data_IF_604397701388
#
_entry.id   IF_604397701388
#
_cell.length_a   1.000
_cell.length_b   1.000
_cell.length_c   1.000
_cell.angle_alpha   90.00
_cell.angle_beta   90.00
_cell.angle_gamma   90.00
#
_symmetry.space_group_name_H-M   'P 1'
#
loop_
_entity.id
_entity.type
_entity.pdbx_description
1 polymer ?
#
# COMPACT_ATOMS: atom_id res chain seq x y z
N UNK A 1 16.00 -2.28 -19.51
CA UNK A 1 16.56 -3.38 -19.54
C UNK A 1 17.84 -4.39 -18.95
N UNK A 2 18.89 -3.83 -18.48
CA UNK A 2 19.54 -4.10 -17.32
C UNK A 2 18.98 -3.98 -15.90
N UNK A 3 18.16 -3.21 -15.66
CA UNK A 3 17.92 -3.78 -14.09
C UNK A 3 17.00 -5.50 -13.68
N UNK A 4 15.94 -5.32 -15.15
CA UNK A 4 15.20 -6.20 -15.19
C UNK A 4 16.02 -7.46 -15.53
N UNK A 5 17.39 -7.91 -16.05
CA UNK A 5 18.24 -8.98 -16.42
C UNK A 5 18.83 -9.41 -14.45
N UNK A 6 19.34 -7.84 -14.19
CA UNK A 6 19.93 -8.14 -12.66
C UNK A 6 19.47 -8.55 -11.44
N UNK A 7 17.88 -8.08 -11.77
CA UNK A 7 17.25 -8.07 -10.17
C UNK A 7 15.65 -9.06 -10.20
N UNK A 8 15.23 -9.13 -11.75
CA UNK A 8 13.96 -9.82 -11.96
C UNK A 8 12.80 -9.22 -11.13
N UNK A 9 12.76 -7.92 -10.37
CA UNK A 9 12.13 -7.23 -9.48
C UNK A 9 11.26 -6.47 -10.85
N UNK A 10 10.23 -7.07 -11.05
CA UNK A 10 9.29 -6.90 -12.13
C UNK A 10 8.45 -5.79 -11.35
N UNK A 11 8.18 -5.32 -9.88
CA UNK A 11 7.50 -4.92 -9.40
C UNK A 11 8.48 -3.45 -8.72
N UNK A 12 9.03 -3.50 -8.12
CA UNK A 12 10.41 -2.24 -8.13
C UNK A 12 10.38 -1.29 -9.65
N UNK A 13 10.13 -2.56 -10.51
CA UNK A 13 10.67 -1.14 -12.06
C UNK A 13 8.99 -0.51 -12.31
N UNK A 14 8.08 -0.99 -11.84
CA UNK A 14 6.64 -0.66 -12.31
C UNK A 14 6.44 0.58 -11.15
N UNK A 15 7.32 0.31 -10.00
CA UNK A 15 6.91 1.52 -9.00
C UNK A 15 7.55 2.46 -9.24
N UNK A 16 9.21 2.04 -9.73
CA UNK A 16 9.62 3.14 -10.83
C UNK A 16 8.99 4.77 -11.35
N UNK A 17 8.88 3.55 -12.65
CA UNK A 17 7.69 4.56 -13.58
C UNK A 17 6.72 4.82 -12.93
N UNK A 18 5.77 4.36 -12.27
CA UNK A 18 4.77 4.99 -11.42
C UNK A 18 5.29 6.27 -10.79
N UNK A 19 6.61 6.34 -9.63
CA UNK A 19 6.73 7.16 -9.12
C UNK A 19 7.49 8.13 -9.84
N UNK A 20 7.85 8.37 -11.25
CA UNK A 20 8.64 8.86 -12.16
C UNK A 20 7.25 9.87 -12.82
N UNK A 21 6.19 9.06 -13.36
CA UNK A 21 5.23 9.49 -13.85
C UNK A 21 4.56 10.65 -12.93
N UNK A 22 4.21 10.25 -11.59
CA UNK A 22 3.54 11.29 -10.94
C UNK A 22 4.40 12.45 -10.59
N UNK A 23 6.11 12.86 -11.06
CA UNK A 23 6.66 13.73 -10.67
C UNK A 23 6.26 14.39 -12.17
N UNK A 24 6.69 13.74 -13.23
CA UNK A 24 6.18 14.42 -14.52
C UNK A 24 4.90 15.35 -14.57
N UNK A 25 3.66 14.41 -13.71
CA UNK A 25 2.18 15.24 -13.71
C UNK A 25 1.86 16.10 -12.77
N UNK A 26 3.09 16.07 -11.76
CA UNK A 26 3.25 17.29 -10.78
C UNK A 26 3.18 18.78 -11.30
N UNK A 27 3.77 18.38 -12.82
CA UNK A 27 4.10 20.34 -13.39
C UNK A 27 3.15 20.39 -14.46
N UNK A 28 1.94 19.36 -14.91
CA UNK A 28 0.81 19.50 -15.71
C UNK A 28 -0.38 18.74 -14.79
N UNK A 29 -0.60 18.86 -14.00
CA UNK A 29 -1.61 18.08 -12.83
C UNK A 29 -2.32 19.92 -12.14
N UNK A 30 -3.14 20.01 -12.19
CA UNK A 30 -4.12 21.31 -11.11
C UNK A 30 -4.10 20.27 -9.62
N UNK A 31 -4.27 20.98 -8.90
CA UNK A 31 -4.35 20.94 -7.25
C UNK A 31 -5.15 19.57 -6.64
N UNK A 32 -6.51 19.30 -7.88
CA UNK A 32 -7.40 18.11 -8.14
C UNK A 32 -6.99 16.49 -7.58
N UNK A 33 -5.62 16.60 -8.22
CA UNK A 33 -4.80 15.43 -8.87
C UNK A 33 -4.22 14.95 -7.19
N UNK A 34 -3.80 15.82 -6.61
CA UNK A 34 -3.01 15.80 -5.34
C UNK A 34 -4.31 15.11 -4.31
N UNK A 35 -5.52 15.03 -4.73
CA UNK A 35 -6.52 14.31 -3.65
C UNK A 35 -6.87 12.41 -4.02
N UNK A 36 -6.05 12.56 -5.08
CA UNK A 36 -5.84 10.87 -5.55
C UNK A 36 -5.18 10.60 -4.97
N UNK A 37 -4.17 11.31 -5.04
CA UNK A 37 -2.40 10.64 -4.33
C UNK A 37 -2.84 10.21 -2.53
N UNK A 38 -3.99 11.21 -1.90
CA UNK A 38 -4.62 10.89 -0.61
C UNK A 38 -5.30 9.78 -0.37
N UNK A 39 -6.14 9.68 -1.82
CA UNK A 39 -6.99 8.44 -1.66
C UNK A 39 -6.44 6.89 -1.73
N UNK A 40 -4.97 6.89 -2.51
CA UNK A 40 -3.94 5.86 -2.83
C UNK A 40 -4.18 4.59 -1.97
N UNK A 41 -4.11 4.96 -0.53
CA UNK A 41 -3.93 4.02 0.50
C UNK A 41 -5.65 3.06 0.41
N UNK A 42 -6.70 3.85 0.62
CA UNK A 42 -7.96 2.93 0.84
C UNK A 42 -8.45 2.86 -0.25
N UNK A 43 -7.92 3.31 -1.60
CA UNK A 43 -8.09 2.50 -3.13
C UNK A 43 -7.50 1.65 -2.86
N UNK A 44 -6.16 1.07 -2.78
CA UNK A 44 -5.56 -0.07 -2.84
C UNK A 44 -6.04 -0.63 -1.98
N UNK A 45 -6.58 -0.94 -0.86
CA UNK A 45 -7.11 -1.63 0.50
C UNK A 45 -8.39 -2.10 -0.24
N UNK A 46 -9.34 -1.30 -0.63
CA UNK A 46 -10.60 -1.42 -1.47
C UNK A 46 -10.31 -2.65 -2.38
N UNK A 47 -9.31 -2.62 -3.07
CA UNK A 47 -8.88 -3.06 -4.51
C UNK A 47 -8.37 -4.47 -4.01
N UNK A 48 -7.35 -4.83 -3.64
CA UNK A 48 -6.55 -5.55 -2.50
C UNK A 48 -8.03 -6.65 -2.36
N UNK A 49 -9.05 -6.29 -1.47
CA UNK A 49 -10.21 -7.07 -1.07
C UNK A 49 -11.18 -7.06 -1.79
N UNK A 50 -11.30 -6.14 -2.82
CA UNK A 50 -12.27 -7.11 -3.60
C UNK A 50 -11.67 -8.50 -4.55
N UNK A 51 -10.15 -7.97 -5.04
CA UNK A 51 -9.69 -8.87 -6.16
C UNK A 51 -9.49 -10.26 -5.38
N UNK A 52 -9.52 -10.14 -3.75
CA UNK A 52 -9.57 -11.32 -2.84
C UNK A 52 -10.62 -12.08 -2.53
N UNK A 53 -11.94 -11.44 -2.56
CA UNK A 53 -13.33 -11.76 -2.59
C UNK A 53 -14.31 -12.38 -3.55
N UNK A 54 -14.02 -11.57 -4.84
CA UNK A 54 -14.63 -12.11 -5.61
C UNK A 54 -13.53 -12.80 -7.03
N UNK A 55 -12.40 -13.37 -6.38
CA UNK A 55 -11.73 -13.83 -7.02
C UNK A 55 -12.33 -15.49 -7.72
N UNK A 56 -12.61 -16.27 -8.91
CA UNK A 56 -12.99 -16.78 -9.81
C UNK A 56 -12.09 -17.07 -11.12
N UNK A 57 -11.22 -18.15 -10.49
CA UNK A 57 -10.40 -19.27 -11.62
C UNK A 57 -10.83 -18.64 -13.03
N UNK A 58 -12.34 -19.18 -12.91
CA UNK A 58 -13.32 -19.01 -14.34
C UNK A 58 -13.29 -18.25 -15.21
N UNK A 59 -12.97 -16.75 -14.57
CA UNK A 59 -13.09 -15.74 -14.60
C UNK A 59 -11.80 -15.55 -15.67
N UNK A 60 -11.87 -14.73 -16.95
CA UNK A 60 -11.14 -14.48 -17.72
C UNK A 60 -9.96 -12.97 -17.38
N UNK A 61 -10.26 -12.29 -16.95
CA UNK A 61 -10.14 -11.10 -16.33
C UNK A 61 -9.35 -10.96 -14.82
N UNK A 62 -10.52 -12.22 -13.86
CA UNK A 62 -9.40 -12.30 -12.98
C UNK A 62 -8.32 -13.14 -12.79
N UNK A 63 -7.95 -14.43 -14.01
CA UNK A 63 -6.99 -15.10 -14.58
C UNK A 63 -6.14 -14.02 -14.80
N UNK A 64 -6.35 -13.13 -15.92
CA UNK A 64 -5.37 -12.31 -16.14
C UNK A 64 -4.22 -11.38 -14.88
N UNK A 65 -5.35 -11.07 -14.49
CA UNK A 65 -4.96 -9.75 -13.01
C UNK A 65 -4.04 -10.64 -12.05
N UNK A 66 -4.43 -12.28 -11.30
CA UNK A 66 -3.82 -13.04 -11.37
C UNK A 66 -2.51 -13.26 -11.58
N UNK A 67 -2.19 -13.41 -12.78
CA UNK A 67 -1.11 -13.80 -13.40
C UNK A 67 0.05 -12.58 -13.40
N UNK A 68 -0.53 -11.55 -13.90
CA UNK A 68 -0.06 -9.98 -13.81
C UNK A 68 0.47 -9.65 -12.27
N UNK A 69 -0.05 -10.63 -11.77
CA UNK A 69 0.56 -10.11 -10.22
C UNK A 69 1.18 -11.65 -9.20
N UNK A 70 1.40 -12.54 -10.48
CA UNK A 70 2.63 -13.88 -9.60
C UNK A 70 1.30 -14.79 -8.96
N UNK A 71 0.14 -14.74 -9.24
CA UNK A 71 -1.16 -15.92 -8.84
C UNK A 71 -1.35 -15.62 -7.27
N UNK A 72 -0.44 -14.17 -6.57
CA UNK A 72 -1.11 -13.62 -5.25
C UNK A 72 -2.35 -13.28 -5.07
N UNK A 73 -3.10 -13.50 -5.97
CA UNK A 73 -4.15 -13.11 -5.42
C UNK A 73 -5.19 -14.38 -5.33
N UNK A 74 -4.78 -15.33 -6.12
CA UNK A 74 -5.04 -16.87 -5.85
C UNK A 74 -5.09 -17.15 -4.48
N UNK A 75 -3.47 -16.87 -3.94
CA UNK A 75 -3.11 -17.30 -2.69
C UNK A 75 -4.05 -16.84 -1.71
N UNK A 76 -4.07 -15.07 -1.49
CA UNK A 76 -4.71 -14.90 -0.89
C UNK A 76 -6.37 -14.71 -0.84
N UNK A 77 -7.27 -15.57 -1.83
CA UNK A 77 -8.43 -15.79 -1.90
C UNK A 77 -8.80 -17.25 -1.25
N UNK A 78 -7.76 -18.09 -1.51
CA UNK A 78 -7.42 -19.28 -0.63
C UNK A 78 -7.53 -19.49 0.75
N UNK A 79 -6.65 -18.51 0.87
CA UNK A 79 -6.29 -18.56 2.23
C UNK A 79 -7.81 -17.45 2.94
N UNK A 80 -8.29 -16.67 2.51
CA UNK A 80 -9.22 -16.15 2.89
C UNK A 80 -10.66 -17.24 3.42
N UNK A 81 -10.71 -18.08 2.27
CA UNK A 81 -11.60 -19.10 1.72
C UNK A 81 -11.20 -20.65 2.89
N UNK A 82 -9.98 -20.34 3.27
CA UNK A 82 -9.92 -21.79 4.15
C UNK A 82 -9.92 -21.29 5.77
N UNK A 83 -9.38 -19.88 5.98
CA UNK A 83 -9.14 -19.21 7.21
C UNK A 83 -10.24 -18.61 7.56
N UNK A 84 -11.25 -17.78 6.71
CA UNK A 84 -11.64 -16.59 7.20
C UNK A 84 -10.86 -15.55 7.65
N UNK A 85 -11.53 -14.26 8.12
CA UNK A 85 -11.31 -13.25 8.63
C UNK A 85 -11.61 -13.15 9.96
N UNK A 86 -10.21 -12.97 10.61
CA UNK A 86 -10.70 -12.58 12.23
C UNK A 86 -10.25 -11.09 12.74
N UNK A 87 -12.26 -10.72 13.86
CA UNK A 87 -11.70 -9.48 14.47
C UNK A 87 -10.40 -8.91 15.07
N UNK A 88 -9.77 -10.20 15.72
CA UNK A 88 -8.67 -9.59 16.43
C UNK A 88 -7.64 -10.91 15.63
N UNK A 89 -6.05 -10.24 15.92
CA UNK A 89 -4.89 -10.95 16.06
C UNK A 89 -5.23 -12.54 16.37
N UNK A 90 -4.72 -13.57 15.25
CA UNK A 90 -4.75 -14.92 15.96
C UNK A 90 -3.01 -15.67 15.82
N UNK A 91 -2.87 -16.11 16.49
CA UNK A 91 -1.89 -17.07 16.19
C UNK A 91 -2.06 -17.98 15.08
N UNK A 92 -1.67 -17.42 13.85
CA UNK A 92 -1.91 -18.62 12.90
C UNK A 92 -0.90 -19.58 12.76
N UNK A 93 -1.61 -20.80 13.17
CA UNK A 93 -0.23 -21.60 12.69
C UNK A 93 0.08 -21.79 10.92
N UNK A 94 1.68 -21.13 10.83
CA UNK A 94 2.34 -21.14 9.18
C UNK A 94 1.57 -22.38 8.71
N UNK A 95 0.84 -22.45 8.02
CA UNK A 95 0.26 -24.13 6.65
C UNK A 95 1.56 -24.67 6.40
N UNK A 96 2.10 -25.07 7.12
CA UNK A 96 3.07 -26.00 6.47
C UNK A 96 2.37 -27.05 6.02
N UNK A 97 2.53 -27.20 4.71
CA UNK A 97 1.67 -28.26 4.05
C UNK A 97 1.39 -28.34 2.61
N UNK A 98 0.64 -27.18 1.73
CA UNK A 98 0.60 -27.23 0.44
C UNK A 98 0.24 -25.80 -0.51
N UNK A 99 0.60 -24.48 0.82
CA UNK A 99 0.90 -23.21 -0.26
C UNK A 99 1.92 -22.22 0.41
N UNK A 100 2.85 -22.97 0.39
CA UNK A 100 3.97 -22.08 0.89
C UNK A 100 4.27 -20.22 -0.05
N UNK A 101 3.27 -19.96 0.04
CA UNK A 101 2.87 -18.20 0.24
C UNK A 101 2.80 -17.49 0.87
N UNK A 102 3.70 -16.86 1.63
CA UNK A 102 3.45 -15.20 2.32
C UNK A 102 2.47 -14.55 1.90
N UNK A 103 1.52 -13.87 2.42
CA UNK A 103 0.74 -13.23 1.48
C UNK A 103 1.55 -11.58 1.02
N UNK A 104 1.96 -11.90 0.02
CA UNK A 104 2.60 -10.85 -0.51
C UNK A 104 1.94 -10.00 -0.58
N UNK A 105 0.59 -9.03 -0.28
CA UNK A 105 -0.16 -8.05 -0.39
C UNK A 105 -0.36 -6.98 0.97
N UNK A 106 0.47 -6.06 1.52
CA UNK A 106 0.52 -5.37 2.47
C UNK A 106 -1.25 -5.00 3.31
N UNK A 107 -2.29 -4.83 2.51
CA UNK A 107 -3.38 -4.57 3.12
C UNK A 107 -3.98 -5.93 3.09
N UNK A 108 -3.99 -7.24 3.05
CA UNK A 108 -4.21 -8.61 3.24
C UNK A 108 -3.62 -8.66 4.44
N UNK A 109 -2.32 -8.53 4.16
CA UNK A 109 -1.89 -9.11 5.47
C UNK A 109 -1.91 -8.87 6.86
N UNK A 110 -2.44 -7.35 6.71
CA UNK A 110 -2.83 -7.09 8.03
C UNK A 110 -4.33 -7.52 8.06
N UNK A 111 -5.28 -7.17 7.70
CA UNK A 111 -6.33 -7.33 7.37
C UNK A 111 -6.76 -9.02 7.83
N UNK A 112 -5.98 -10.02 6.95
CA UNK A 112 -6.12 -11.80 7.63
C UNK A 112 -5.28 -12.08 8.81
N UNK A 113 -4.23 -11.46 8.98
CA UNK A 113 -3.24 -12.00 9.91
C UNK A 113 -3.64 -10.90 11.43
N UNK A 114 -3.22 -9.70 11.07
CA UNK A 114 -4.07 -9.01 12.29
C UNK A 114 -5.35 -8.87 13.13
N UNK A 115 -6.17 -9.26 11.72
CA UNK A 115 -8.11 -8.77 12.14
C UNK A 115 -8.53 -7.67 11.53
N UNK A 116 -9.33 -7.32 11.34
CA UNK A 116 -10.07 -6.79 10.64
C UNK A 116 -10.29 -5.32 11.56
N UNK A 117 -10.05 -5.42 13.06
CA UNK A 117 -9.90 -4.21 14.21
C UNK A 117 -9.16 -3.01 13.81
N UNK A 118 -7.66 -4.15 13.38
CA UNK A 118 -6.46 -3.52 13.70
C UNK A 118 -6.15 -3.53 12.32
N UNK A 119 -6.59 -3.89 10.86
CA UNK A 119 -6.63 -3.62 9.52
C UNK A 119 -7.25 -1.88 9.20
N UNK A 120 -8.17 -1.88 10.29
CA UNK A 120 -9.54 -0.79 10.23
C UNK A 120 -8.88 0.33 10.35
N UNK A 121 -8.22 0.01 11.99
CA UNK A 121 -7.04 1.14 12.56
C UNK A 121 -6.08 1.68 11.68
N UNK A 122 -5.52 0.80 11.23
CA UNK A 122 -3.94 1.21 10.47
C UNK A 122 -4.47 2.04 8.92
N UNK A 123 -5.56 1.66 8.67
CA UNK A 123 -6.05 2.11 7.38
C UNK A 123 -6.44 3.99 7.85
N UNK A 124 -7.32 3.88 8.89
CA UNK A 124 -7.49 5.42 9.45
C UNK A 124 -6.21 6.05 10.00
N UNK A 125 -5.60 5.24 10.36
CA UNK A 125 -4.25 6.15 10.62
C UNK A 125 -3.32 7.02 9.12
N UNK A 126 -2.92 5.78 8.69
CA UNK A 126 -2.54 6.19 7.31
C UNK A 126 -3.20 7.55 6.60
N UNK A 127 -4.62 6.79 6.26
CA UNK A 127 -5.62 7.61 5.44
C UNK A 127 -5.84 8.78 5.94
N UNK A 128 -5.69 9.41 7.33
CA UNK A 128 -5.60 10.51 8.19
C UNK A 128 -4.27 10.90 8.06
N UNK A 129 -3.15 10.54 8.00
CA UNK A 129 -1.86 11.02 7.76
C UNK A 129 -1.57 11.43 6.29
N UNK A 130 -2.30 10.98 5.73
CA UNK A 130 -2.18 11.30 4.17
C UNK A 130 -3.07 12.59 3.58
N UNK A 131 -4.27 12.54 4.29
CA UNK A 131 -5.16 13.74 4.17
C UNK A 131 -4.18 15.45 5.24
N UNK A 132 -3.48 15.15 6.27
CA UNK A 132 -2.98 15.84 6.79
C UNK A 132 -1.68 16.48 5.85
N UNK A 133 -0.86 15.49 5.03
CA UNK A 133 0.09 15.80 3.87
C UNK A 133 -0.79 16.58 2.87
N UNK A 134 -1.51 16.09 2.45
CA UNK A 134 -2.49 17.03 1.21
C UNK A 134 -2.64 18.52 1.56
N UNK A 135 -3.23 18.59 2.83
CA UNK A 135 -3.61 19.87 3.43
C UNK A 135 -2.78 20.73 3.65
N UNK A 136 -1.46 20.18 3.86
CA UNK A 136 -0.36 21.11 4.16
C UNK A 136 0.18 21.05 3.24
N UNK A 137 -0.02 20.74 2.26
CA UNK A 137 0.85 20.82 0.85
C UNK A 137 2.33 20.41 0.73
N UNK A 138 2.35 18.92 1.43
CA UNK A 138 3.40 18.22 1.83
C UNK A 138 3.38 17.25 0.27
N UNK A 139 3.54 17.80 -1.22
CA UNK A 139 3.72 17.28 -2.08
C UNK A 139 4.56 15.91 -2.15
N UNK A 140 5.64 16.33 -2.15
CA UNK A 140 6.78 15.21 -2.14
C UNK A 140 7.00 13.73 -1.61
N UNK A 141 5.96 14.32 0.21
CA UNK A 141 5.73 13.06 0.79
C UNK A 141 4.41 12.13 0.25
N UNK A 142 3.66 12.78 0.23
CA UNK A 142 2.40 12.40 -0.76
C UNK A 142 2.94 11.37 -1.73
N UNK A 143 3.55 11.96 -2.63
CA UNK A 143 3.46 11.40 -3.82
C UNK A 143 4.63 9.78 -3.23
N UNK A 144 5.21 9.96 -2.47
CA UNK A 144 6.38 9.21 -1.91
C UNK A 144 5.01 7.80 -1.07
N UNK A 145 4.20 8.09 -0.27
CA UNK A 145 3.64 7.34 0.07
C UNK A 145 2.63 6.76 -0.72
N UNK A 146 1.85 7.29 -1.45
CA UNK A 146 1.43 6.99 -3.08
C UNK A 146 1.71 5.59 -3.47
N UNK A 147 3.36 6.08 -3.74
CA UNK A 147 3.94 4.97 -4.16
C UNK A 147 4.12 3.72 -3.76
N UNK A 148 4.57 3.75 -1.92
CA UNK A 148 3.84 3.01 -1.11
C UNK A 148 2.42 1.81 -1.03
N UNK A 149 1.86 2.56 -1.09
CA UNK A 149 0.91 2.20 -1.40
C UNK A 149 0.50 1.63 -2.39
N UNK A 150 0.55 1.70 -3.77
CA UNK A 150 1.28 0.93 -4.86
C UNK A 150 1.82 -0.58 -4.74
N UNK A 151 3.20 -0.30 -3.94
CA UNK A 151 3.77 -1.32 -3.87
C UNK A 151 3.24 -2.41 -2.74
N UNK A 152 2.50 -1.51 -2.00
CA UNK A 152 1.63 -2.82 -1.00
C UNK A 152 0.45 -3.28 -1.21
N UNK A 153 0.09 -3.13 -2.53
CA UNK A 153 -0.84 -4.04 -2.97
C UNK A 153 -0.37 -5.11 -4.08
N UNK A 154 0.74 -5.13 -4.15
CA UNK A 154 1.68 -6.17 -4.78
C UNK A 154 3.02 -6.88 -3.88
N UNK A 155 3.62 -6.22 -2.82
CA UNK A 155 4.54 -6.95 -2.09
C UNK A 155 3.94 -6.73 -0.53
N UNK A 156 4.50 -7.58 0.29
CA UNK A 156 4.34 -7.47 1.90
C UNK A 156 5.46 -6.73 2.23
N UNK A 157 5.40 -5.30 2.80
CA UNK A 157 6.80 -5.06 3.57
C UNK A 157 6.62 -4.35 4.76
N UNK A 158 5.08 -4.54 5.56
CA UNK A 158 4.63 -3.69 6.97
C UNK A 158 5.41 -5.09 7.71
N UNK A 159 6.07 -6.01 8.04
CA UNK A 159 6.51 -6.50 9.14
C UNK A 159 8.49 -6.11 8.89
N UNK A 160 8.51 -5.60 7.93
CA UNK A 160 10.18 -4.70 7.96
C UNK A 160 9.89 -3.62 8.53
N UNK A 161 10.45 -3.67 9.49
CA UNK A 161 10.16 -2.52 10.73
C UNK A 161 11.18 -1.10 9.65
N UNK A 162 12.10 -1.71 9.53
CA UNK A 162 13.10 -0.70 8.80
C UNK A 162 12.87 0.32 6.88
N UNK A 163 11.70 -0.81 6.69
CA UNK A 163 11.27 -0.59 5.08
C UNK A 163 9.82 -0.03 5.23
N UNK A 164 9.39 0.43 6.80
CA UNK A 164 8.06 0.49 6.86
C UNK A 164 7.81 2.00 6.51
N UNK A 165 7.50 2.75 5.45
CA UNK A 165 6.94 4.60 5.92
C UNK A 165 6.16 4.59 5.97
N UNK A 166 5.01 3.79 6.67
CA UNK A 166 3.79 4.25 7.29
C UNK A 166 3.80 4.11 8.67
N UNK A 167 4.97 3.60 9.21
CA UNK A 167 5.06 3.81 10.85
C UNK A 167 5.73 4.61 10.89
N UNK A 168 6.80 4.97 10.41
CA UNK A 168 6.86 6.62 10.55
C UNK A 168 6.40 7.48 10.17
N UNK A 169 5.36 7.34 9.47
CA UNK A 169 4.32 8.69 8.92
C UNK A 169 3.54 8.74 10.32
N UNK A 170 3.13 7.72 10.71
CA UNK A 170 2.35 7.81 12.03
C UNK A 170 2.77 8.77 13.11
N UNK A 171 4.20 8.78 12.84
CA UNK A 171 4.61 9.91 13.84
C UNK A 171 4.20 11.14 13.39
N UNK A 172 3.68 11.71 12.28
CA UNK A 172 3.45 12.70 11.99
C UNK A 172 1.74 13.22 12.73
N UNK A 173 1.55 12.08 13.03
CA UNK A 173 -0.06 12.50 13.49
C UNK A 173 0.09 12.57 15.25
N UNK A 174 0.99 12.18 15.25
CA UNK A 174 1.59 12.50 17.08
C UNK A 174 2.00 13.81 17.22
N UNK A 175 3.30 14.31 16.17
CA UNK A 175 3.62 15.28 16.34
C UNK A 175 3.52 16.29 15.49
N UNK A 176 2.09 16.84 15.28
CA UNK A 176 1.69 18.05 14.25
C UNK A 176 2.74 18.68 13.54
N UNK A 177 3.27 19.12 14.88
CA UNK A 177 4.13 20.43 15.05
C UNK A 177 5.01 20.75 14.37
N UNK A 178 5.81 19.32 13.95
CA UNK A 178 6.71 19.54 12.88
C UNK A 178 6.61 19.18 11.49
N UNK A 179 5.33 19.28 11.47
CA UNK A 179 5.39 19.96 10.03
C UNK A 179 4.62 21.40 10.08
N UNK A 180 3.93 21.96 10.99
CA UNK A 180 4.14 23.66 11.48
C UNK A 180 5.70 24.33 11.08
N UNK A 181 6.71 23.68 11.65
CA UNK A 181 7.80 24.56 11.37
C UNK A 181 8.48 24.49 10.46
N UNK A 182 8.51 23.29 10.10
CA UNK A 182 8.86 23.24 8.27
C UNK A 182 8.30 24.38 7.36
N UNK A 183 7.10 24.23 7.76
CA UNK A 183 6.62 25.40 6.76
C UNK A 183 6.78 26.37 6.88
N UNK A 184 7.26 26.98 8.31
CA UNK A 184 7.63 28.32 9.07
C UNK A 184 9.09 28.68 8.49
N UNK A 185 9.66 27.96 8.48
CA UNK A 185 11.29 28.00 8.07
C UNK A 185 10.84 27.75 6.53
N UNK A 186 10.48 27.51 6.18
CA UNK A 186 10.37 27.80 4.44
C UNK A 186 10.25 28.94 3.92
N UNK A 187 8.52 29.03 4.16
CA UNK A 187 8.25 30.88 4.21
C UNK A 187 9.23 32.06 4.87
N UNK A 188 10.14 31.60 5.79
CA UNK A 188 11.07 32.48 5.97
C UNK A 188 12.42 32.74 5.06
N UNK A 189 13.01 31.64 4.31
CA UNK A 189 13.90 31.50 3.31
C UNK A 189 13.86 32.05 2.03
N UNK A 190 12.67 32.29 1.51
CA UNK A 190 11.57 32.93 0.35
C UNK A 190 11.40 34.99 0.43
#
# INVERSE_FOLDING_TARGET
LLFYKFTYCRTGIAVFFFVWALIIFEKIAKDRWKVVLALSVPVGAVFSLCTMLFYDGGNSVMRLLNHLVSGRIYIMSSYYKTQGVSLIPRAQELFYGQYYGLIDNTYMFVFLYCGAIVALFFLWCVTKTLFRLYRGGYYKELVMIAAFALYGVLEQFIMNGFMNPFVLLCGILLYPDLLEKKRDDVCAAE
#
